data_IF_463457250531
#
_entry.id   IF_463457250531
#
_cell.length_a   1.000
_cell.length_b   1.000
_cell.length_c   1.000
_cell.angle_alpha   90.00
_cell.angle_beta   90.00
_cell.angle_gamma   90.00
#
_symmetry.space_group_name_H-M   'P 1'
#
loop_
_entity.id
_entity.type
_entity.pdbx_description
1 polymer ?
#
# COMPACT_ATOMS: atom_id res chain seq x y z
N UNK A 1 25.56 -17.70 -28.10
CA UNK A 1 24.81 -17.87 -30.17
C UNK A 1 23.56 -17.63 -29.74
N UNK A 2 22.62 -16.71 -29.94
CA UNK A 2 21.42 -16.90 -29.34
C UNK A 2 20.66 -18.30 -30.05
N UNK A 3 19.91 -18.95 -29.54
CA UNK A 3 19.33 -20.07 -29.88
C UNK A 3 18.59 -19.62 -31.43
N UNK A 4 18.60 -20.75 -32.41
CA UNK A 4 17.77 -20.02 -33.55
C UNK A 4 16.74 -20.78 -33.64
N UNK A 5 15.85 -20.08 -32.94
CA UNK A 5 14.44 -19.69 -32.65
C UNK A 5 13.35 -20.23 -33.82
N UNK A 6 13.41 -21.79 -33.50
CA UNK A 6 12.38 -23.07 -34.66
C UNK A 6 10.91 -22.76 -34.25
N UNK A 7 9.88 -22.18 -35.31
CA UNK A 7 8.61 -22.24 -35.08
C UNK A 7 8.14 -23.51 -34.62
N UNK A 8 8.72 -24.63 -35.24
CA UNK A 8 8.04 -25.90 -35.63
C UNK A 8 8.54 -26.89 -34.17
N UNK A 9 9.41 -26.32 -33.00
CA UNK A 9 9.25 -26.73 -32.02
C UNK A 9 9.60 -26.28 -30.52
N UNK A 10 8.97 -26.13 -29.88
CA UNK A 10 9.29 -25.54 -28.49
C UNK A 10 10.15 -25.85 -27.70
N UNK A 11 11.35 -24.94 -27.23
CA UNK A 11 12.40 -25.55 -26.67
C UNK A 11 12.24 -24.19 -25.87
N UNK A 12 12.67 -24.36 -24.48
CA UNK A 12 12.44 -23.35 -23.38
C UNK A 12 13.62 -22.96 -23.00
N UNK A 13 13.71 -21.14 -23.04
CA UNK A 13 15.07 -21.08 -22.81
C UNK A 13 15.74 -21.21 -21.44
N UNK A 14 17.18 -22.03 -21.08
CA UNK A 14 17.46 -22.29 -20.07
C UNK A 14 18.65 -21.35 -19.92
N UNK A 15 18.44 -21.07 -18.26
CA UNK A 15 19.34 -20.06 -17.21
C UNK A 15 20.65 -20.60 -17.26
N UNK A 16 22.08 -19.18 -17.51
CA UNK A 16 23.41 -19.50 -17.47
C UNK A 16 23.02 -20.05 -15.90
N UNK A 17 23.82 -20.46 -15.02
CA UNK A 17 24.30 -20.13 -13.54
C UNK A 17 24.14 -19.11 -13.07
N UNK A 18 24.69 -18.28 -13.48
CA UNK A 18 25.51 -17.00 -12.76
C UNK A 18 23.95 -16.03 -13.05
N UNK A 19 22.91 -16.22 -14.01
CA UNK A 19 21.97 -15.51 -13.87
C UNK A 19 21.04 -15.84 -12.93
N UNK A 20 20.57 -17.71 -12.91
CA UNK A 20 20.45 -18.08 -11.50
C UNK A 20 20.18 -17.34 -10.38
N UNK A 21 22.49 -17.58 -9.97
CA UNK A 21 22.66 -16.59 -8.33
C UNK A 21 22.19 -15.58 -8.67
N UNK A 22 22.43 -14.62 -9.22
CA UNK A 22 21.55 -13.26 -9.73
C UNK A 22 20.11 -13.51 -9.45
N UNK A 23 19.57 -14.32 -10.17
CA UNK A 23 18.13 -13.95 -9.62
C UNK A 23 17.91 -14.20 -8.03
N UNK A 24 18.48 -14.86 -7.34
CA UNK A 24 18.15 -15.10 -6.02
C UNK A 24 18.82 -14.11 -4.85
N UNK A 25 19.80 -12.98 -5.28
CA UNK A 25 19.63 -11.27 -5.16
C UNK A 25 18.52 -10.64 -5.35
N UNK A 26 17.92 -10.96 -6.55
CA UNK A 26 16.93 -9.73 -7.04
C UNK A 26 16.05 -9.58 -5.98
N UNK A 27 15.33 -10.43 -4.79
CA UNK A 27 14.43 -10.16 -3.52
C UNK A 27 15.04 -9.44 -3.10
N UNK A 28 16.07 -9.19 -3.10
CA UNK A 28 16.97 -8.38 -1.92
C UNK A 28 17.02 -7.06 -2.06
N UNK A 29 16.88 -6.64 -3.48
CA UNK A 29 17.26 -5.37 -4.24
C UNK A 29 15.73 -5.37 -4.62
N UNK A 30 14.86 -6.07 -5.52
CA UNK A 30 13.46 -4.84 -5.50
C UNK A 30 12.75 -4.69 -4.24
N UNK A 31 13.23 -5.50 -3.42
CA UNK A 31 11.93 -5.20 -2.06
C UNK A 31 11.16 -5.20 -1.92
N UNK A 32 10.16 -3.77 -2.16
CA UNK A 32 8.99 -2.84 -2.14
C UNK A 32 8.78 -2.51 -3.57
N UNK A 33 9.85 -2.39 -4.95
CA UNK A 33 9.21 -2.14 -5.88
C UNK A 33 9.29 -2.80 -6.95
N UNK A 34 8.15 -3.59 -7.28
CA UNK A 34 7.64 -4.09 -8.45
C UNK A 34 7.23 -3.62 -9.51
N UNK A 35 8.05 -3.41 -10.86
CA UNK A 35 7.39 -2.95 -11.85
C UNK A 35 7.00 -4.52 -12.61
N UNK A 36 5.86 -4.25 -13.12
CA UNK A 36 5.18 -6.02 -13.85
C UNK A 36 5.21 -5.22 -15.21
N UNK A 37 5.05 -6.18 -16.08
CA UNK A 37 4.75 -6.21 -16.87
C UNK A 37 4.13 -6.91 -17.85
N UNK A 38 2.67 -7.02 -18.13
CA UNK A 38 1.94 -8.18 -18.60
C UNK A 38 2.06 -8.75 -20.40
N UNK A 39 2.50 -9.82 -20.28
CA UNK A 39 2.40 -10.41 -21.56
C UNK A 39 1.31 -11.43 -21.92
N UNK A 40 0.44 -10.68 -22.99
CA UNK A 40 -0.37 -11.38 -23.61
C UNK A 40 0.13 -12.68 -24.34
N UNK A 41 0.18 -14.06 -24.11
CA UNK A 41 0.49 -14.68 -25.34
C UNK A 41 -0.77 -15.45 -25.96
N UNK A 42 -1.84 -14.95 -26.01
CA UNK A 42 -3.53 -15.31 -26.68
C UNK A 42 -4.30 -15.56 -25.22
N UNK A 43 -4.64 -15.30 -24.64
CA UNK A 43 -5.72 -15.04 -23.53
C UNK A 43 -7.15 -14.63 -24.30
N UNK A 44 -8.03 -15.17 -23.41
CA UNK A 44 -9.38 -14.44 -23.97
C UNK A 44 -9.63 -12.96 -23.04
N UNK A 45 -8.59 -12.14 -22.44
CA UNK A 45 -8.79 -10.93 -21.69
C UNK A 45 -9.71 -11.50 -20.11
N UNK A 46 -10.23 -12.42 -19.82
CA UNK A 46 -10.31 -12.59 -18.62
C UNK A 46 -9.32 -12.29 -17.58
N UNK A 47 -7.89 -12.83 -17.45
CA UNK A 47 -6.99 -13.02 -16.99
C UNK A 47 -6.28 -11.48 -16.64
N UNK A 48 -6.28 -10.78 -17.74
CA UNK A 48 -6.26 -9.31 -17.97
C UNK A 48 -6.90 -8.58 -17.31
N UNK A 49 -8.80 -8.55 -17.13
CA UNK A 49 -9.48 -7.85 -16.54
C UNK A 49 -9.42 -8.20 -14.99
N UNK A 50 -8.71 -9.28 -14.52
CA UNK A 50 -8.63 -9.63 -13.23
C UNK A 50 -7.00 -8.95 -12.68
N UNK A 51 -5.85 -9.21 -13.57
CA UNK A 51 -4.84 -8.29 -13.05
C UNK A 51 -5.62 -6.65 -12.90
N UNK A 52 -6.12 -5.93 -13.62
CA UNK A 52 -7.25 -4.73 -13.80
C UNK A 52 -7.59 -4.50 -13.15
N UNK A 53 -8.33 -5.13 -12.31
CA UNK A 53 -9.03 -5.55 -11.08
C UNK A 53 -8.44 -5.39 -9.67
N UNK A 54 -6.98 -6.20 -9.62
CA UNK A 54 -6.04 -6.04 -8.66
C UNK A 54 -5.39 -4.37 -8.34
N UNK A 55 -5.22 -3.83 -9.18
CA UNK A 55 -4.75 -2.39 -9.38
C UNK A 55 -5.98 -1.90 -8.86
N UNK A 56 -7.17 -1.75 -8.66
CA UNK A 56 -8.27 -0.63 -8.77
C UNK A 56 -8.58 -0.64 -6.99
N UNK A 57 -8.54 0.32 -6.72
CA UNK A 57 -8.55 0.87 -5.59
C UNK A 57 -9.27 -0.38 -4.17
N UNK A 58 -10.15 -1.09 -4.78
CA UNK A 58 -10.65 -2.39 -3.80
C UNK A 58 -9.59 -3.29 -3.36
N UNK A 59 -8.18 -3.42 -4.18
CA UNK A 59 -7.63 -4.36 -4.10
C UNK A 59 -6.21 -3.60 -3.63
N UNK A 60 -5.87 -2.94 -4.08
CA UNK A 60 -4.92 -1.61 -3.94
C UNK A 60 -3.55 -1.87 -4.43
N UNK A 61 -2.83 -3.19 -5.05
CA UNK A 61 -1.63 -4.09 -5.21
C UNK A 61 -0.51 -2.83 -5.36
N UNK A 62 -1.02 -1.49 -5.87
CA UNK A 62 0.31 -0.53 -5.41
C UNK A 62 0.40 0.01 -3.85
N UNK A 63 -0.25 -0.47 -2.95
CA UNK A 63 0.18 -0.50 -1.83
C UNK A 63 1.42 -1.57 -1.65
N UNK A 64 1.83 -2.42 -2.41
CA UNK A 64 2.87 -3.24 -1.80
C UNK A 64 3.75 -3.04 -2.81
N UNK A 65 3.63 -2.34 -3.59
CA UNK A 65 4.79 -2.12 -4.63
C UNK A 65 4.72 -2.37 -5.86
N UNK A 66 3.83 -2.88 -5.79
CA UNK A 66 3.66 -3.81 -7.64
C UNK A 66 3.04 -3.11 -8.00
N UNK A 67 3.56 -2.40 -9.28
CA UNK A 67 3.16 -1.51 -10.28
C UNK A 67 2.91 -2.21 -11.75
N UNK A 68 2.13 -1.66 -12.42
CA UNK A 68 2.40 -2.13 -13.86
C UNK A 68 2.67 -0.98 -14.62
N UNK A 69 3.40 -1.52 -15.73
CA UNK A 69 4.29 -0.86 -16.67
C UNK A 69 4.01 -1.12 -17.98
N UNK A 70 3.94 -0.21 -18.86
CA UNK A 70 4.20 -0.27 -20.21
C UNK A 70 4.93 -0.84 -21.41
N UNK A 71 6.24 -1.18 -20.93
CA UNK A 71 7.30 -1.41 -21.82
C UNK A 71 8.18 -2.51 -20.83
N UNK A 72 8.45 -3.64 -21.39
CA UNK A 72 9.37 -4.82 -20.84
C UNK A 72 10.57 -4.19 -20.12
N UNK A 73 11.06 -3.01 -20.78
CA UNK A 73 12.49 -2.65 -20.86
C UNK A 73 12.56 -2.16 -19.69
N UNK A 74 11.50 -1.88 -18.57
CA UNK A 74 11.10 -0.87 -17.36
C UNK A 74 10.43 -1.96 -16.54
N UNK A 75 10.46 -3.69 -17.11
CA UNK A 75 9.76 -4.29 -15.68
C UNK A 75 10.45 -5.41 -15.02
N UNK A 76 10.46 -5.72 -13.67
CA UNK A 76 11.79 -6.54 -13.04
C UNK A 76 10.66 -8.01 -12.97
N UNK A 77 9.18 -7.94 -13.35
CA UNK A 77 8.49 -8.93 -13.29
C UNK A 77 7.48 -9.02 -14.57
N UNK A 78 7.56 -10.24 -15.40
CA UNK A 78 6.99 -10.65 -16.88
C UNK A 78 5.73 -11.65 -16.43
N UNK A 79 4.80 -11.17 -16.50
CA UNK A 79 3.90 -11.74 -16.67
C UNK A 79 3.01 -12.36 -17.49
N UNK A 80 3.12 -13.79 -17.90
CA UNK A 80 2.55 -14.10 -18.76
C UNK A 80 1.15 -15.12 -18.64
N UNK A 81 0.44 -14.65 -19.93
CA UNK A 81 -0.66 -15.02 -19.82
C UNK A 81 -1.51 -15.99 -21.16
N UNK A 82 -2.65 -16.65 -20.58
CA UNK A 82 -2.57 -17.42 -21.77
C UNK A 82 -2.14 -18.44 -22.45
N UNK A 83 -2.65 -19.32 -23.13
CA UNK A 83 -2.24 -20.52 -23.89
C UNK A 83 -0.65 -20.84 -24.80
N UNK A 84 -0.02 -19.27 -24.82
CA UNK A 84 0.73 -19.11 -25.77
C UNK A 84 0.57 -20.02 -27.29
N UNK A 85 -0.33 -19.31 -27.56
CA UNK A 85 -0.83 -19.23 -29.21
C UNK A 85 0.79 -19.57 -30.22
N UNK A 86 0.96 -20.22 -30.99
CA UNK A 86 1.93 -20.34 -32.31
C UNK A 86 2.36 -19.15 -32.58
N UNK A 87 0.70 -17.92 -32.70
CA UNK A 87 1.69 -17.04 -33.37
C UNK A 87 2.47 -15.84 -32.16
N UNK A 88 1.64 -15.85 -31.52
CA UNK A 88 2.44 -15.09 -30.18
C UNK A 88 3.99 -15.86 -29.31
N UNK A 89 4.57 -16.72 -29.77
CA UNK A 89 5.35 -16.86 -28.84
C UNK A 89 7.03 -16.34 -29.24
N UNK A 90 7.00 -15.87 -30.87
CA UNK A 90 8.14 -14.79 -31.24
C UNK A 90 7.94 -14.14 -30.63
N UNK A 91 6.47 -12.98 -30.24
CA UNK A 91 6.58 -12.20 -29.54
C UNK A 91 6.78 -11.95 -28.21
N UNK A 92 6.32 -12.88 -27.65
CA UNK A 92 6.51 -13.19 -26.12
C UNK A 92 8.09 -13.50 -25.29
N UNK A 93 9.05 -13.73 -26.34
CA UNK A 93 10.06 -14.32 -26.42
C UNK A 93 11.30 -12.95 -26.61
N UNK A 94 10.89 -12.14 -27.48
CA UNK A 94 11.09 -10.79 -27.76
C UNK A 94 10.85 -10.06 -26.41
N UNK A 95 9.73 -10.11 -26.21
CA UNK A 95 9.31 -9.44 -24.74
C UNK A 95 10.38 -9.69 -23.46
N UNK A 96 10.77 -11.23 -23.46
CA UNK A 96 11.09 -11.36 -22.71
C UNK A 96 12.91 -11.32 -22.24
N UNK A 97 13.31 -11.30 -23.83
CA UNK A 97 14.99 -11.06 -24.34
C UNK A 97 14.92 -9.24 -23.83
N UNK A 98 13.89 -8.27 -24.22
CA UNK A 98 13.84 -7.02 -24.39
C UNK A 98 13.60 -6.61 -22.51
N UNK A 99 13.17 -7.31 -21.90
CA UNK A 99 13.48 -6.81 -20.51
C UNK A 99 15.26 -7.54 -19.54
N UNK A 100 15.07 -6.39 -19.28
CA UNK A 100 16.21 -6.25 -18.32
C UNK A 100 16.77 -7.69 -17.39
N UNK A 101 18.02 -7.93 -17.15
CA UNK A 101 18.29 -9.18 -16.48
C UNK A 101 18.64 -8.91 -15.17
N UNK A 102 18.62 -9.20 -14.72
CA UNK A 102 17.85 -10.40 -13.50
C UNK A 102 16.32 -10.62 -13.67
N UNK A 103 15.63 -10.88 -14.36
CA UNK A 103 13.78 -10.71 -14.45
C UNK A 103 12.73 -12.02 -13.63
N UNK A 104 12.10 -12.11 -13.27
CA UNK A 104 10.94 -12.93 -12.42
C UNK A 104 10.04 -13.10 -13.66
N UNK A 105 9.96 -14.35 -14.07
CA UNK A 105 8.50 -14.70 -14.93
C UNK A 105 7.57 -15.64 -14.11
N UNK A 106 6.34 -14.88 -14.45
CA UNK A 106 5.40 -15.54 -13.69
C UNK A 106 4.13 -16.37 -14.44
N UNK A 107 3.72 -17.13 -14.72
CA UNK A 107 3.01 -18.01 -15.25
C UNK A 107 1.34 -17.30 -14.61
N UNK A 108 0.49 -17.05 -15.47
CA UNK A 108 -0.58 -16.41 -15.03
C UNK A 108 -1.86 -17.37 -15.40
N UNK A 109 -2.73 -17.99 -14.50
CA UNK A 109 -4.09 -18.62 -15.00
C UNK A 109 -4.02 -20.19 -15.30
N UNK A 110 -4.78 -20.57 -15.63
CA UNK A 110 -5.04 -21.85 -15.80
C UNK A 110 -4.45 -22.30 -17.15
N UNK A 111 -4.46 -21.48 -18.73
CA UNK A 111 -4.14 -21.41 -19.77
C UNK A 111 -2.37 -20.70 -19.87
N UNK A 112 -2.49 -19.93 -18.79
CA UNK A 112 -0.81 -19.78 -18.93
C UNK A 112 0.24 -20.67 -17.90
N UNK A 113 -0.40 -21.26 -16.82
CA UNK A 113 0.19 -22.89 -16.10
C UNK A 113 0.16 -23.92 -17.08
N UNK A 114 -0.75 -24.25 -17.93
CA UNK A 114 -0.61 -25.56 -18.68
C UNK A 114 -1.42 -25.52 -19.37
N UNK A 115 -1.46 -24.38 -20.51
CA UNK A 115 -2.63 -24.40 -21.53
C UNK A 115 -4.04 -24.70 -21.32
N UNK A 116 -4.76 -25.21 -20.14
CA UNK A 116 -6.07 -25.01 -19.67
C UNK A 116 -6.70 -25.71 -20.28
N UNK A 117 -7.72 -24.83 -20.74
CA UNK A 117 -9.08 -25.74 -22.21
C UNK A 117 -8.75 -26.10 -22.91
N UNK A 118 -7.18 -25.30 -23.29
CA UNK A 118 -6.80 -25.11 -25.02
C UNK A 118 -5.53 -26.10 -24.77
N UNK A 119 -4.78 -27.04 -23.80
CA UNK A 119 -4.07 -27.68 -23.58
C UNK A 119 -3.27 -28.67 -25.14
N UNK A 120 -4.42 -29.42 -25.36
CA UNK A 120 -4.21 -30.16 -26.74
C UNK A 120 -4.99 -29.75 -28.20
N UNK A 121 -4.81 -28.31 -28.01
CA UNK A 121 -5.39 -27.91 -29.46
C UNK A 121 -4.10 -27.54 -30.18
N UNK A 122 -4.19 -27.87 -31.27
CA UNK A 122 -2.61 -27.41 -32.74
C UNK A 122 -2.43 -26.15 -32.68
N UNK A 123 -3.54 -25.01 -32.13
CA UNK A 123 -3.13 -23.51 -32.60
C UNK A 123 -2.08 -23.47 -30.98
N UNK A 124 -1.98 -23.88 -29.89
CA UNK A 124 -1.50 -23.39 -29.13
C UNK A 124 0.26 -24.15 -28.57
N UNK A 125 1.11 -24.05 -27.92
CA UNK A 125 2.44 -24.32 -27.40
C UNK A 125 1.67 -25.16 -26.15
N UNK A 126 0.34 -24.68 -25.62
CA UNK A 126 0.41 -25.26 -23.87
C UNK A 126 0.86 -23.93 -22.89
N UNK A 127 1.85 -24.46 -21.99
CA UNK A 127 1.77 -23.62 -20.49
C UNK A 127 3.10 -22.44 -21.25
N UNK A 128 3.39 -21.20 -20.73
CA UNK A 128 4.45 -20.40 -20.56
C UNK A 128 6.05 -21.04 -20.44
N UNK A 129 5.75 -22.33 -19.73
CA UNK A 129 6.35 -23.21 -19.63
C UNK A 129 7.33 -23.63 -20.27
N UNK A 130 6.81 -23.89 -21.38
CA UNK A 130 7.32 -24.60 -22.73
C UNK A 130 8.18 -23.49 -23.39
N UNK A 131 8.15 -22.06 -23.34
CA UNK A 131 9.24 -21.34 -23.71
C UNK A 131 10.15 -20.29 -23.26
N UNK A 132 9.32 -19.65 -21.59
CA UNK A 132 10.54 -18.99 -20.89
C UNK A 132 10.53 -19.84 -19.46
N UNK A 133 11.51 -19.70 -18.83
CA UNK A 133 11.62 -20.42 -17.40
C UNK A 133 10.67 -19.42 -16.84
N UNK A 134 10.10 -20.45 -15.69
CA UNK A 134 8.83 -20.05 -14.71
C UNK A 134 9.28 -19.96 -13.14
N UNK A 135 9.41 -18.87 -12.62
CA UNK A 135 9.57 -18.89 -11.25
C UNK A 135 8.21 -19.33 -10.24
N UNK A 136 7.04 -18.58 -10.89
CA UNK A 136 6.00 -18.84 -9.84
C UNK A 136 4.57 -19.27 -11.27
N UNK A 137 4.07 -19.38 -10.26
CA UNK A 137 2.80 -20.14 -11.23
C UNK A 137 1.78 -19.39 -9.96
N UNK A 138 0.37 -18.83 -10.79
CA UNK A 138 -0.64 -18.43 -10.22
C UNK A 138 -1.57 -18.82 -10.76
N UNK A 139 -2.24 -19.90 -10.34
CA UNK A 139 -3.48 -20.71 -10.92
C UNK A 139 -4.79 -19.98 -10.44
N UNK A 140 -5.67 -20.13 -11.38
CA UNK A 140 -6.78 -19.66 -11.55
C UNK A 140 -7.33 -19.42 -13.04
N UNK A 141 -8.61 -19.20 -13.00
CA UNK A 141 -9.64 -19.51 -14.83
C UNK A 141 -11.08 -18.30 -14.51
N UNK A 142 -10.38 -17.08 -14.27
CA UNK A 142 -9.04 -16.31 -13.86
C UNK A 142 -8.80 -16.72 -12.70
N UNK A 143 -7.16 -16.36 -12.24
CA UNK A 143 -7.49 -15.79 -10.86
C UNK A 143 -7.84 -14.70 -10.01
N UNK A 144 -8.44 -14.60 -8.81
CA UNK A 144 -8.79 -13.70 -8.41
C UNK A 144 -8.21 -12.88 -8.01
N UNK A 145 -8.46 -11.44 -7.48
CA UNK A 145 -7.67 -10.38 -7.34
C UNK A 145 -6.82 -10.49 -6.31
N UNK A 146 -7.78 -10.93 -5.18
CA UNK A 146 -7.10 -11.53 -4.19
C UNK A 146 -5.92 -12.62 -4.30
N UNK A 147 -6.40 -13.86 -4.90
CA UNK A 147 -5.25 -14.66 -5.57
C UNK A 147 -4.22 -14.42 -6.18
N UNK A 148 -4.75 -13.25 -7.02
CA UNK A 148 -3.51 -12.20 -8.42
C UNK A 148 -2.43 -12.14 -6.89
N UNK A 149 -2.85 -11.42 -5.80
CA UNK A 149 -2.31 -10.25 -5.00
C UNK A 149 -0.99 -11.60 -3.60
N UNK A 150 -1.95 -12.66 -3.38
CA UNK A 150 -1.39 -13.08 -2.77
C UNK A 150 -0.21 -14.29 -3.53
N UNK A 151 -0.63 -14.66 -5.01
CA UNK A 151 0.83 -14.91 -5.58
C UNK A 151 1.79 -13.88 -5.44
N UNK A 152 1.79 -12.49 -5.80
CA UNK A 152 2.67 -11.88 -5.73
C UNK A 152 3.49 -11.37 -4.36
N UNK A 153 2.69 -11.93 -3.73
CA UNK A 153 3.57 -11.80 -1.91
C UNK A 153 4.36 -12.56 -1.64
N UNK A 154 4.04 -14.17 -2.41
CA UNK A 154 4.87 -15.69 -2.54
C UNK A 154 6.11 -14.84 -3.55
N UNK A 155 5.99 -14.73 -4.58
CA UNK A 155 6.93 -14.45 -5.61
C UNK A 155 7.83 -12.93 -4.65
N UNK A 156 7.47 -12.04 -3.91
CA UNK A 156 8.25 -11.15 -3.61
C UNK A 156 8.68 -11.47 -2.27
N UNK A 157 8.42 -12.55 -1.20
CA UNK A 157 8.68 -13.21 0.20
C UNK A 157 7.77 -12.18 0.74
N UNK A 158 6.68 -11.79 0.40
CA UNK A 158 6.16 -11.03 1.65
C UNK A 158 5.57 -11.31 2.39
N UNK A 159 4.94 -12.35 2.68
CA UNK A 159 4.01 -13.31 3.31
C UNK A 159 4.90 -13.18 4.73
N UNK A 160 6.16 -13.11 5.09
CA UNK A 160 6.99 -13.36 6.35
C UNK A 160 6.74 -12.11 6.74
N UNK A 161 6.41 -10.84 5.98
CA UNK A 161 5.76 -9.43 7.22
C UNK A 161 4.68 -9.86 7.65
N UNK A 162 4.65 -10.10 8.60
CA UNK A 162 3.73 -10.10 9.79
C UNK A 162 3.81 -9.06 10.78
N UNK A 163 2.75 -8.35 10.62
CA UNK A 163 2.79 -6.97 11.42
C UNK A 163 2.70 -7.47 13.12
N UNK A 164 3.83 -7.14 13.79
CA UNK A 164 4.25 -7.20 15.09
C UNK A 164 3.41 -6.31 16.00
N UNK A 165 2.43 -7.05 16.43
CA UNK A 165 1.61 -6.41 17.32
C UNK A 165 2.77 -6.02 18.67
N UNK A 166 2.91 -4.74 18.73
CA UNK A 166 3.72 -3.67 20.11
C UNK A 166 2.48 -3.64 21.06
N UNK A 167 2.10 -4.59 22.04
CA UNK A 167 1.37 -4.41 22.86
C UNK A 167 2.16 -3.19 24.10
N UNK A 168 1.58 -2.09 23.79
CA UNK A 168 2.01 -1.04 25.15
C UNK A 168 1.09 -1.67 26.01
N UNK A 169 1.88 -2.33 27.28
CA UNK A 169 1.05 -2.43 28.27
C UNK A 169 1.54 -1.26 29.21
N UNK A 170 0.56 -0.67 29.73
CA UNK A 170 0.90 0.61 30.50
C UNK A 170 1.51 -0.45 31.88
N UNK A 171 2.55 0.28 32.60
CA UNK A 171 2.77 -0.26 34.32
C UNK A 171 1.49 -0.67 35.58
N UNK A 172 1.60 -1.88 35.82
CA UNK A 172 0.15 -1.88 36.58
C UNK A 172 0.68 -0.96 38.33
N UNK A 173 -0.44 -0.31 38.18
CA UNK A 173 -0.70 0.99 39.13
C UNK A 173 0.09 2.52 38.91
N UNK A 174 0.19 3.00 37.45
CA UNK A 174 0.19 3.71 37.27
C UNK A 174 -1.25 4.61 37.06
N UNK A 175 -1.54 5.29 37.67
CA UNK A 175 -3.01 6.53 37.82
C UNK A 175 -2.24 7.60 37.00
N UNK A 176 -3.08 7.66 35.85
CA UNK A 176 -3.44 8.68 34.59
C UNK A 176 -3.33 10.19 35.23
N UNK A 177 -2.73 10.83 35.33
CA UNK A 177 -2.63 12.11 35.74
C UNK A 177 -3.44 12.97 34.96
N UNK A 178 -4.67 13.88 35.23
CA UNK A 178 -4.87 14.35 34.63
C UNK A 178 -4.41 16.17 34.11
N UNK A 179 -4.02 16.43 32.94
CA UNK A 179 -3.42 17.26 32.88
C UNK A 179 -3.09 19.01 33.66
N UNK A 180 -4.73 19.12 33.90
CA UNK A 180 -5.07 19.68 34.60
C UNK A 180 -5.47 19.50 36.04
N UNK A 181 -5.13 19.13 37.23
CA UNK A 181 -5.12 17.75 38.32
C UNK A 181 -6.16 18.76 39.25
N UNK A 182 -6.27 20.22 38.58
CA UNK A 182 -7.12 21.24 40.09
C UNK A 182 -8.39 21.57 39.72
N UNK A 183 -8.50 21.20 38.47
CA UNK A 183 -9.91 21.77 37.61
C UNK A 183 -10.57 20.00 37.45
N UNK A 184 -11.78 20.30 37.85
CA UNK A 184 -12.67 19.56 38.09
C UNK A 184 -13.00 19.15 36.25
N UNK A 185 -13.15 17.50 35.89
CA UNK A 185 -12.97 17.39 34.45
C UNK A 185 -14.28 18.00 33.74
N UNK A 186 -15.69 18.17 34.42
CA UNK A 186 -16.80 18.71 33.96
C UNK A 186 -16.67 19.84 33.39
N UNK A 187 -15.82 21.01 34.46
CA UNK A 187 -15.57 22.19 33.97
C UNK A 187 -14.81 22.23 32.99
N UNK A 188 -13.60 21.49 32.82
CA UNK A 188 -12.53 21.42 31.76
C UNK A 188 -13.50 21.09 29.81
N UNK A 189 -14.22 20.15 30.71
CA UNK A 189 -14.91 19.60 29.23
C UNK A 189 -15.66 20.85 28.92
N UNK A 190 -16.75 21.54 29.80
CA UNK A 190 -17.57 22.18 28.94
C UNK A 190 -16.48 23.54 28.49
N UNK A 191 -15.64 23.80 29.22
CA UNK A 191 -14.52 25.00 28.83
C UNK A 191 -14.24 25.05 27.12
N UNK A 192 -13.37 24.00 26.87
CA UNK A 192 -12.80 23.11 25.77
C UNK A 192 -13.98 22.73 24.68
N UNK A 193 -15.29 22.18 24.82
CA UNK A 193 -16.08 22.26 24.14
C UNK A 193 -16.64 23.74 23.49
N UNK A 194 -16.65 24.83 24.57
CA UNK A 194 -16.97 26.15 24.21
C UNK A 194 -16.00 26.79 23.27
N UNK A 195 -14.49 26.67 23.79
CA UNK A 195 -13.64 26.96 22.82
C UNK A 195 -13.53 26.53 21.60
N UNK A 196 -13.43 25.49 21.20
CA UNK A 196 -13.68 24.58 20.08
C UNK A 196 -14.86 25.13 19.27
N UNK A 197 -16.17 25.45 19.90
CA UNK A 197 -17.20 26.10 19.28
C UNK A 197 -16.91 27.47 18.73
N UNK A 198 -16.03 28.35 19.44
CA UNK A 198 -16.08 29.44 19.38
C UNK A 198 -14.44 29.69 17.98
N UNK A 199 -13.68 28.78 18.02
CA UNK A 199 -12.49 28.94 17.49
C UNK A 199 -12.18 28.14 17.01
N UNK A 200 -12.86 26.57 16.88
CA UNK A 200 -12.18 25.54 16.19
C UNK A 200 -11.14 24.50 16.54
N UNK A 201 -10.92 23.67 16.44
CA UNK A 201 -10.08 22.26 16.90
C UNK A 201 -8.96 22.75 17.63
N UNK A 202 -8.58 23.53 17.03
CA UNK A 202 -6.42 23.62 16.81
C UNK A 202 -6.69 25.15 18.03
N UNK A 203 -7.19 26.18 17.43
CA UNK A 203 -7.00 27.36 18.14
C UNK A 203 -7.82 27.37 19.53
N UNK A 204 -8.82 26.75 19.63
CA UNK A 204 -9.90 26.65 20.44
C UNK A 204 -8.76 25.65 21.70
N UNK A 205 -8.25 24.76 21.30
CA UNK A 205 -7.40 23.65 22.11
C UNK A 205 -7.01 25.24 22.76
N UNK A 206 -6.07 25.45 22.06
CA UNK A 206 -4.53 26.49 22.42
C UNK A 206 -5.28 27.44 23.18
N UNK A 207 -6.18 28.10 22.66
CA UNK A 207 -6.96 29.39 23.98
C UNK A 207 -7.50 28.81 25.53
N UNK A 208 -8.04 27.10 25.31
CA UNK A 208 -8.12 26.69 26.49
C UNK A 208 -7.00 26.63 27.46
N UNK A 209 -6.37 25.89 26.91
CA UNK A 209 -5.05 25.66 27.42
C UNK A 209 -3.95 26.91 28.10
N UNK A 210 -4.08 27.67 27.31
CA UNK A 210 -3.46 29.24 27.91
C UNK A 210 -4.15 29.32 28.82
N UNK A 211 -5.33 29.67 28.79
CA UNK A 211 -6.66 30.11 29.91
C UNK A 211 -6.38 29.69 31.32
N UNK A 212 -5.91 28.24 31.08
CA UNK A 212 -6.28 27.38 32.15
C UNK A 212 -4.98 27.61 32.95
N UNK A 213 -3.67 27.48 31.95
CA UNK A 213 -2.33 27.73 32.95
C UNK A 213 -2.33 29.03 33.63
N UNK A 214 -2.74 29.93 32.90
CA UNK A 214 -2.86 31.24 33.60
C UNK A 214 -4.06 31.13 34.63
N UNK A 215 -4.90 30.52 34.66
CA UNK A 215 -5.72 30.51 36.29
C UNK A 215 -5.32 29.46 37.00
N UNK A 216 -4.09 28.17 36.76
CA UNK A 216 -3.82 27.40 37.43
C UNK A 216 -2.47 28.52 38.21
N UNK A 217 -1.87 29.40 37.69
CA UNK A 217 -0.65 30.08 38.45
C UNK A 217 -1.03 31.29 39.12
N UNK A 218 -2.30 31.74 38.97
CA UNK A 218 -2.79 33.17 39.45
C UNK A 218 -4.58 32.83 39.57
N UNK A 219 -5.14 32.77 40.45
CA UNK A 219 -6.51 32.44 40.74
C UNK A 219 -7.26 34.08 40.54
N UNK A 220 -6.29 34.77 41.02
CA UNK A 220 -7.03 36.43 40.79
C UNK A 220 -7.62 36.54 39.43
N UNK A 221 -6.47 36.17 38.34
CA UNK A 221 -6.78 36.70 36.66
C UNK A 221 -6.15 37.99 36.49
N UNK A 222 -5.30 38.22 37.65
CA UNK A 222 -4.39 38.99 36.60
C UNK A 222 -3.79 38.79 35.51
N UNK A 223 -2.90 37.80 36.03
CA UNK A 223 -2.44 37.26 34.71
C UNK A 223 -3.13 37.29 33.18
N UNK A 224 -4.17 36.78 33.00
CA UNK A 224 -5.04 36.54 32.28
C UNK A 224 -5.35 38.07 31.95
N UNK A 225 -5.70 38.97 32.10
CA UNK A 225 -5.67 40.39 31.98
C UNK A 225 -4.64 40.73 31.78
N UNK A 226 -3.21 40.56 31.88
CA UNK A 226 -1.85 40.70 30.87
C UNK A 226 -1.61 39.82 30.08
N UNK A 227 -1.80 38.85 29.91
CA UNK A 227 -2.06 38.59 28.33
C UNK A 227 -3.35 38.83 27.48
N UNK A 228 -4.23 38.98 27.66
CA UNK A 228 -5.27 39.75 26.70
C UNK A 228 -4.95 41.14 26.68
N UNK A 229 -4.06 41.83 27.28
CA UNK A 229 -3.72 43.65 26.59
C UNK A 229 -2.16 43.28 25.86
N UNK A 230 -1.74 42.31 26.26
CA UNK A 230 -0.26 41.90 25.52
C UNK A 230 -0.80 41.20 23.86
N UNK A 231 -1.45 40.57 23.76
CA UNK A 231 -2.28 40.19 22.32
C UNK A 231 -2.73 40.80 21.84
N UNK A 232 -3.59 41.84 21.86
CA UNK A 232 -4.10 43.20 21.57
C UNK A 232 -5.17 42.96 20.69
N UNK A 233 -5.61 41.64 21.08
CA UNK A 233 -6.78 40.75 20.18
C UNK A 233 -7.83 41.10 20.68
N UNK A 234 -8.90 41.64 19.92
CA UNK A 234 -10.58 41.83 20.79
C UNK A 234 -11.39 40.66 20.58
N UNK A 235 -10.96 40.00 19.26
CA UNK A 235 -11.57 38.41 19.13
C UNK A 235 -10.93 37.55 20.59
N UNK A 236 -9.77 37.37 20.57
CA UNK A 236 -9.08 36.36 21.92
C UNK A 236 -10.12 37.08 23.30
N UNK A 237 -9.85 38.30 23.29
CA UNK A 237 -11.00 38.85 24.43
C UNK A 237 -12.53 38.48 24.67
N UNK A 238 -13.14 38.17 23.39
CA UNK A 238 -14.72 38.25 23.41
C UNK A 238 -14.61 36.80 23.70
N UNK A 239 -14.08 35.66 22.94
CA UNK A 239 -13.74 34.38 23.69
C UNK A 239 -13.44 34.07 24.64
N UNK A 240 -12.34 34.27 25.69
CA UNK A 240 -12.05 34.61 27.15
C UNK A 240 -13.63 35.03 27.37
N UNK A 241 -13.59 35.97 27.33
CA UNK A 241 -15.17 36.16 28.20
C UNK A 241 -16.13 34.99 28.12
N UNK A 242 -16.70 34.88 26.94
CA UNK A 242 -17.48 33.45 27.20
C UNK A 242 -17.07 32.67 27.64
N UNK A 243 -15.59 32.00 27.71
CA UNK A 243 -14.81 30.63 28.51
C UNK A 243 -15.32 31.19 30.16
N UNK A 244 -15.23 32.69 30.58
CA UNK A 244 -15.51 33.00 31.86
C UNK A 244 -16.59 32.44 32.41
N UNK A 245 -17.32 33.13 31.59
CA UNK A 245 -19.39 33.45 32.13
C UNK A 245 -19.53 31.28 32.44
N UNK A 246 -19.06 30.38 31.21
CA UNK A 246 -18.85 29.05 31.10
C UNK A 246 -18.37 28.57 32.95
N UNK A 247 -17.02 29.16 32.72
CA UNK A 247 -16.49 28.57 34.55
C UNK A 247 -17.39 29.13 35.49
N UNK A 248 -18.14 30.11 35.63
CA UNK A 248 -18.77 30.36 36.49
C UNK A 248 -20.35 29.84 36.42
N UNK A 249 -20.46 29.52 35.75
CA UNK A 249 -22.00 28.59 35.82
C UNK A 249 -23.25 29.20 35.21
N UNK A 250 -22.31 30.27 34.50
CA UNK A 250 -23.59 31.15 33.89
C UNK A 250 -24.06 31.05 32.69
N UNK A 251 -24.75 29.86 32.30
CA UNK A 251 -25.38 29.00 31.54
C UNK A 251 -26.45 30.30 30.77
N UNK A 252 -26.44 30.68 29.64
CA UNK A 252 -28.09 31.76 28.75
C UNK A 252 -28.50 30.01 28.40
#
# INVERSE_FOLDING_TARGET
MSPVLTQHVSQPITLDEQTQKMKQHLLQDIRRSAYVYRVDCGGCNACEIEIFAAITPVFDAERFGIKVVSSPRHADILLFTGAVTRAMRMPALRAYESAPDHKICVSYGACGVGGGIFHDLYSVWGGSDTIVPIDVWIPGCPPTPAATIHGFAVALGLLQQKIHAVDYRDPTGVTMQPLWPQIPPSQRIAIEREARRLAGYRQGREICDRLLRHLSDDPTGNRVNTWLRDADDPRLNSIVQQLFRVLRGLHD
#
